data_IF_241527870338
#
_entry.id   IF_241527870338
#
_cell.length_a   1.000
_cell.length_b   1.000
_cell.length_c   1.000
_cell.angle_alpha   90.00
_cell.angle_beta   90.00
_cell.angle_gamma   90.00
#
_symmetry.space_group_name_H-M   'P 1'
#
loop_
_entity.id
_entity.type
_entity.pdbx_description
1 polymer ?
#
# COMPACT_ATOMS: atom_id res chain seq x y z
N UNK A 1 32.95 3.90 -14.53
CA UNK A 1 31.74 3.88 -15.71
C UNK A 1 30.84 3.05 -15.25
N UNK A 2 29.87 3.96 -14.80
CA UNK A 2 28.78 3.08 -14.24
C UNK A 2 27.75 2.68 -14.95
N UNK A 3 26.98 2.10 -15.58
CA UNK A 3 25.99 1.74 -16.63
C UNK A 3 24.89 1.87 -15.76
N UNK A 4 23.88 2.64 -15.32
CA UNK A 4 22.52 3.18 -15.37
C UNK A 4 21.50 1.95 -15.77
N UNK A 5 21.22 0.88 -15.68
CA UNK A 5 20.44 0.16 -16.81
C UNK A 5 18.42 1.21 -16.53
N UNK A 6 18.09 2.34 -16.52
CA UNK A 6 16.67 2.58 -16.55
C UNK A 6 15.76 1.37 -17.20
N UNK A 7 15.88 0.24 -16.67
CA UNK A 7 14.48 -0.73 -17.72
C UNK A 7 13.57 -0.33 -16.39
N UNK A 8 12.80 0.77 -17.07
CA UNK A 8 11.07 1.07 -16.55
C UNK A 8 10.33 -0.02 -17.70
N UNK A 9 10.44 -1.19 -16.49
CA UNK A 9 8.95 -2.33 -17.45
C UNK A 9 8.10 -1.74 -17.22
N UNK A 10 7.05 -1.01 -18.16
CA UNK A 10 5.46 -0.55 -17.47
C UNK A 10 4.90 -2.15 -17.40
N UNK A 11 3.96 -1.58 -15.94
CA UNK A 11 3.35 -2.58 -15.09
C UNK A 11 2.36 -2.73 -15.84
N UNK A 12 2.21 -4.29 -16.20
CA UNK A 12 1.02 -4.56 -17.57
C UNK A 12 -0.41 -4.26 -16.90
N UNK A 13 -1.04 -3.68 -17.44
CA UNK A 13 -2.72 -3.13 -17.46
C UNK A 13 -3.53 -4.59 -17.07
N UNK A 14 -2.92 -5.44 -17.76
CA UNK A 14 -3.95 -6.53 -18.13
C UNK A 14 -3.17 -8.26 -17.01
N UNK A 15 -3.63 -8.97 -16.18
CA UNK A 15 -3.11 -10.44 -15.82
C UNK A 15 -4.24 -11.48 -16.18
N UNK A 16 -3.68 -12.18 -16.70
CA UNK A 16 -4.51 -13.48 -17.39
C UNK A 16 -5.62 -13.02 -18.05
N UNK A 17 -5.56 -11.73 -18.42
CA UNK A 17 -7.03 -11.60 -19.48
C UNK A 17 -7.84 -10.53 -18.39
N UNK A 18 -7.42 -10.51 -17.09
CA UNK A 18 -8.58 -9.37 -16.11
C UNK A 18 -8.20 -8.30 -16.04
N UNK A 19 -8.61 -7.15 -16.07
CA UNK A 19 -8.03 -6.22 -16.01
C UNK A 19 -7.31 -5.78 -14.11
N UNK A 20 -6.58 -6.08 -14.27
CA UNK A 20 -5.54 -5.48 -12.79
C UNK A 20 -6.35 -4.69 -11.81
N UNK A 21 -6.45 -5.35 -10.71
CA UNK A 21 -7.42 -4.87 -9.86
C UNK A 21 -6.73 -3.46 -8.87
N UNK A 22 -7.48 -2.48 -9.05
CA UNK A 22 -7.23 -1.15 -8.46
C UNK A 22 -6.49 -1.62 -6.93
N UNK A 23 -4.93 -1.39 -6.87
CA UNK A 23 -4.46 -1.86 -5.58
C UNK A 23 -3.29 -0.27 -5.65
N UNK A 24 -3.36 0.13 -4.44
CA UNK A 24 -3.09 1.47 -3.92
C UNK A 24 -2.16 1.01 -3.14
N UNK A 25 -0.91 1.51 -2.89
CA UNK A 25 0.46 1.22 -1.79
C UNK A 25 0.38 2.89 -1.12
N UNK A 26 1.02 1.99 0.18
CA UNK A 26 1.02 3.74 0.97
C UNK A 26 2.06 3.56 1.57
N UNK A 27 3.15 3.98 0.94
CA UNK A 27 4.90 4.11 1.72
C UNK A 27 5.02 5.14 2.44
N UNK A 28 4.53 6.52 2.86
CA UNK A 28 4.58 7.07 3.55
C UNK A 28 3.29 7.64 4.20
N UNK A 29 3.81 7.10 5.98
CA UNK A 29 2.84 7.79 7.07
C UNK A 29 2.53 9.16 6.91
N UNK A 30 3.35 10.32 6.66
CA UNK A 30 2.72 11.63 6.53
C UNK A 30 2.13 12.08 5.52
N UNK A 31 2.21 11.09 4.40
CA UNK A 31 1.42 11.56 2.84
C UNK A 31 -0.17 10.28 3.06
N UNK A 32 -0.49 9.18 4.42
CA UNK A 32 -1.71 8.90 4.09
C UNK A 32 -3.12 10.00 3.88
N UNK A 33 -3.09 11.00 4.41
CA UNK A 33 -4.37 11.78 3.90
C UNK A 33 -4.36 12.32 2.44
N UNK A 34 -3.07 12.35 2.15
CA UNK A 34 -3.55 12.59 0.22
C UNK A 34 -3.28 11.75 -0.66
N UNK A 35 -2.67 10.45 0.27
CA UNK A 35 -3.28 9.19 -0.80
C UNK A 35 -4.50 9.06 -0.69
N UNK A 36 -4.77 8.56 0.52
CA UNK A 36 -6.45 8.41 0.81
C UNK A 36 -7.04 8.93 -0.04
N UNK A 37 -7.08 10.27 -0.16
CA UNK A 37 -7.89 11.31 -0.80
C UNK A 37 -8.05 10.91 -2.29
N UNK A 38 -6.89 10.25 -2.68
CA UNK A 38 -6.50 9.91 -4.27
C UNK A 38 -7.01 8.89 -4.01
N UNK A 39 -6.60 7.81 -4.05
CA UNK A 39 -7.46 6.58 -3.65
C UNK A 39 -9.08 6.32 -3.82
N UNK A 40 -9.49 7.17 -2.75
CA UNK A 40 -11.04 7.43 -2.67
C UNK A 40 -11.73 8.18 -3.94
N UNK A 41 -10.96 9.06 -4.57
CA UNK A 41 -11.15 9.40 -5.86
C UNK A 41 -10.94 8.77 -7.32
N UNK A 42 -9.93 7.75 -7.30
CA UNK A 42 -9.97 6.80 -8.22
C UNK A 42 -11.14 5.84 -8.61
N UNK A 43 -11.23 5.70 -10.08
CA UNK A 43 -12.31 5.26 -10.47
C UNK A 43 -12.06 3.92 -12.00
N UNK A 44 -11.69 2.89 -11.27
CA UNK A 44 -12.66 1.67 -10.59
C UNK A 44 -11.67 1.96 -9.00
N UNK A 45 -12.31 2.17 -7.71
CA UNK A 45 -12.06 2.24 -6.59
C UNK A 45 -11.19 1.18 -6.48
N UNK A 46 -10.06 1.24 -5.63
CA UNK A 46 -9.17 0.37 -4.97
C UNK A 46 -9.90 -1.31 -4.04
N UNK A 47 -9.40 -2.42 -4.41
CA UNK A 47 -10.30 -3.36 -3.93
C UNK A 47 -9.14 -3.72 -2.52
N UNK A 48 -7.99 -3.09 -2.95
CA UNK A 48 -6.95 -4.02 -2.16
C UNK A 48 -5.95 -2.51 -1.75
N UNK A 49 -5.32 -2.48 -0.47
CA UNK A 49 -3.92 -1.69 -0.16
C UNK A 49 -3.39 -2.09 0.73
N UNK A 50 -1.89 -1.71 0.04
CA UNK A 50 -0.94 -2.07 0.72
C UNK A 50 -0.30 -1.78 1.59
N UNK A 51 -0.35 -1.26 2.94
CA UNK A 51 0.11 -0.35 4.17
C UNK A 51 1.91 -1.33 4.25
N UNK A 52 2.48 -0.43 4.20
CA UNK A 52 4.26 0.00 5.14
C UNK A 52 4.19 0.50 6.51
N UNK A 53 3.98 -0.56 7.59
CA UNK A 53 4.01 0.40 8.33
C UNK A 53 4.64 -0.37 9.97
N UNK A 54 5.25 0.12 10.73
CA UNK A 54 5.77 -0.32 12.19
C UNK A 54 4.71 -0.29 12.99
N UNK A 55 3.11 0.25 12.88
CA UNK A 55 2.16 0.14 14.03
C UNK A 55 1.01 0.14 12.94
N UNK A 56 0.96 -0.88 12.39
CA UNK A 56 -0.25 -1.57 11.83
C UNK A 56 -1.66 -1.03 12.39
N UNK A 57 -1.59 -1.54 13.18
CA UNK A 57 -3.37 -0.99 13.80
C UNK A 57 -3.47 0.66 14.19
N UNK A 58 -2.71 1.43 14.28
CA UNK A 58 -2.80 3.11 14.48
C UNK A 58 -3.00 3.32 12.84
N UNK A 59 -2.31 2.54 11.81
CA UNK A 59 -2.52 3.16 10.98
C UNK A 59 -3.35 2.64 9.49
N UNK A 60 -3.80 1.35 10.14
CA UNK A 60 -5.01 1.03 9.49
C UNK A 60 -6.18 1.68 9.90
N UNK A 61 -6.49 2.67 11.45
CA UNK A 61 -7.42 3.06 11.66
C UNK A 61 -7.53 4.46 11.23
N UNK A 62 -6.39 5.10 10.86
CA UNK A 62 -5.98 6.63 10.30
C UNK A 62 -6.93 6.19 8.51
N UNK A 63 -6.22 5.24 8.12
CA UNK A 63 -6.85 5.05 6.90
C UNK A 63 -7.85 4.45 6.44
N UNK A 64 -8.74 3.92 7.39
CA UNK A 64 -9.93 3.74 7.39
C UNK A 64 -11.04 5.17 7.64
N UNK A 65 -10.72 5.82 7.90
CA UNK A 65 -11.23 7.37 8.83
C UNK A 65 -11.19 8.23 7.49
N UNK A 66 -9.85 8.36 6.39
CA UNK A 66 -9.50 9.00 5.22
C UNK A 66 -9.95 8.28 4.09
N UNK A 67 -10.20 6.67 3.82
CA UNK A 67 -11.09 5.88 2.99
C UNK A 67 -12.43 6.08 3.06
N UNK A 68 -12.69 5.96 4.55
CA UNK A 68 -14.15 6.33 4.75
C UNK A 68 -14.72 5.29 4.30
N UNK A 69 -13.68 3.81 4.62
CA UNK A 69 -14.15 2.34 4.07
C UNK A 69 -13.59 1.59 5.47
N UNK A 70 -13.98 0.46 5.71
CA UNK A 70 -13.41 -0.84 6.27
C UNK A 70 -12.49 -1.17 5.73
N UNK A 71 -11.46 -1.77 6.46
CA UNK A 71 -10.73 -2.52 6.21
C UNK A 71 -9.68 -4.00 7.01
N UNK A 72 -9.61 -5.19 6.01
CA UNK A 72 -9.56 -6.29 6.51
C UNK A 72 -8.35 -6.43 6.57
N UNK A 73 -7.54 -6.98 7.25
CA UNK A 73 -6.18 -7.80 7.10
C UNK A 73 -6.76 -8.92 6.30
N UNK A 74 -6.17 -9.25 5.43
CA UNK A 74 -5.65 -10.75 4.34
C UNK A 74 -4.34 -11.62 4.91
N UNK A 75 -3.37 -10.22 4.73
CA UNK A 75 -1.87 -11.08 5.04
C UNK A 75 -1.25 -10.14 5.87
N UNK A 76 -0.27 -10.26 6.21
CA UNK A 76 1.05 -9.21 6.70
C UNK A 76 2.73 -10.04 6.65
N UNK A 77 3.19 -9.32 5.73
CA UNK A 77 4.71 -9.82 5.24
C UNK A 77 5.91 -8.79 6.09
N UNK A 78 6.40 -10.02 6.84
CA UNK A 78 7.25 -9.50 7.88
C UNK A 78 8.70 -9.18 6.89
N UNK A 79 9.70 -8.27 7.76
CA UNK A 79 10.85 -7.93 7.43
C UNK A 79 11.98 -9.56 7.51
N UNK A 80 12.24 -10.02 6.47
CA UNK A 80 13.20 -11.46 6.92
C UNK A 80 14.43 -10.22 8.04
N UNK A 81 15.24 -11.25 7.96
CA UNK A 81 16.43 -10.95 8.82
C UNK A 81 17.53 -10.45 7.77
N UNK A 82 17.96 -10.36 6.60
CA UNK A 82 18.78 -9.76 5.34
C UNK A 82 18.13 -8.43 5.35
N UNK A 83 16.48 -8.06 5.70
CA UNK A 83 15.80 -6.97 5.14
C UNK A 83 16.30 -6.48 6.43
N UNK A 84 16.12 -6.79 8.08
CA UNK A 84 16.06 -6.19 8.95
C UNK A 84 17.65 -5.68 8.90
N UNK A 85 18.81 -6.68 8.39
CA UNK A 85 20.36 -6.28 8.55
C UNK A 85 20.76 -5.38 7.28
N UNK A 86 20.16 -5.40 6.27
CA UNK A 86 20.17 -4.38 5.16
C UNK A 86 19.93 -2.95 5.70
N UNK A 87 18.94 -2.81 6.36
CA UNK A 87 18.48 -1.47 7.28
C UNK A 87 19.60 -1.10 8.27
N UNK A 88 19.89 -1.68 9.10
CA UNK A 88 21.10 -1.81 9.84
C UNK A 88 22.08 -0.93 8.85
N UNK A 89 22.68 -1.36 8.37
CA UNK A 89 23.71 -0.74 6.76
C UNK A 89 23.58 0.60 6.26
N UNK A 90 22.37 0.41 5.94
CA UNK A 90 21.77 1.71 5.34
C UNK A 90 20.50 2.29 5.73
N UNK A 91 20.07 2.52 6.56
CA UNK A 91 18.93 2.85 7.21
C UNK A 91 18.03 4.36 6.53
N UNK A 92 18.75 5.20 5.10
CA UNK A 92 18.11 5.65 4.91
C UNK A 92 17.33 5.67 3.40
N UNK A 93 17.99 3.86 3.19
CA UNK A 93 17.51 3.70 1.39
C UNK A 93 16.84 1.96 2.03
N UNK A 94 17.04 1.49 2.89
CA UNK A 94 16.61 0.23 2.94
C UNK A 94 15.33 0.28 4.33
N UNK A 95 14.25 0.01 4.08
CA UNK A 95 13.21 -0.11 4.96
C UNK A 95 12.94 -1.27 5.38
N UNK A 96 12.77 -1.82 7.43
CA UNK A 96 12.53 -3.12 7.60
C UNK A 96 11.04 -2.76 8.10
N UNK A 97 10.52 -2.19 7.15
CA UNK A 97 9.08 -2.40 7.86
C UNK A 97 7.97 -3.64 7.61
N UNK A 98 7.26 -3.57 8.33
CA UNK A 98 5.94 -4.24 8.55
C UNK A 98 4.47 -3.89 7.06
N UNK A 99 4.83 -4.79 5.96
CA UNK A 99 3.91 -4.97 5.09
C UNK A 99 2.54 -5.66 5.13
N UNK A 100 1.34 -4.60 4.91
CA UNK A 100 0.25 -5.76 5.25
C UNK A 100 -1.05 -5.13 4.12
N UNK A 101 -1.44 -6.47 3.40
CA UNK A 101 -2.17 -6.59 2.41
C UNK A 101 -3.69 -6.12 3.39
N UNK A 102 -4.43 -5.29 2.73
CA UNK A 102 -5.72 -4.99 3.40
C UNK A 102 -6.76 -5.21 2.11
N UNK A 103 -7.78 -5.72 2.67
CA UNK A 103 -9.12 -5.44 1.31
C UNK A 103 -9.96 -4.16 1.76
N UNK A 104 -10.71 -3.69 1.17
CA UNK A 104 -11.03 -2.15 1.31
C UNK A 104 -12.98 -3.01 1.23
N UNK A 105 -13.62 -2.86 1.73
CA UNK A 105 -14.75 -2.77 1.89
C UNK A 105 -15.59 -1.14 2.20
N UNK A 106 -16.29 -0.55 1.14
CA UNK A 106 -16.56 0.63 1.28
C UNK A 106 -18.16 0.08 2.18
N UNK A 107 -18.00 1.64 3.23
CA UNK A 107 -19.20 1.63 3.63
C UNK A 107 -20.76 1.92 3.15
N UNK A 108 -20.99 1.30 2.26
CA UNK A 108 -22.12 1.98 1.57
C UNK A 108 -23.15 2.92 2.65
N UNK A 109 -22.68 4.21 1.89
CA UNK A 109 -23.83 5.38 2.68
C UNK A 109 -25.39 4.24 2.60
N UNK A 110 -26.69 4.36 3.28
CA UNK A 110 -27.73 4.63 3.06
C UNK A 110 -28.10 5.56 2.01
N UNK A 111 -29.08 5.73 1.02
CA UNK A 111 -29.69 6.63 0.66
C UNK A 111 -30.13 7.48 1.36
N UNK A 112 -30.58 9.00 1.74
CA UNK A 112 -31.19 9.49 2.64
C UNK A 112 -32.52 9.37 2.77
#
# INVERSE_FOLDING_TARGET
MVAEFTYTFPVPVYYLGWPRPPVFVLEDRNAVARDAATARAADPSPNYVILYSDSVPADTRLLEHALGARLASLTAVRPSLGDRLAHVINPGHNHATEAVVLSVTRLTGAPP
#
